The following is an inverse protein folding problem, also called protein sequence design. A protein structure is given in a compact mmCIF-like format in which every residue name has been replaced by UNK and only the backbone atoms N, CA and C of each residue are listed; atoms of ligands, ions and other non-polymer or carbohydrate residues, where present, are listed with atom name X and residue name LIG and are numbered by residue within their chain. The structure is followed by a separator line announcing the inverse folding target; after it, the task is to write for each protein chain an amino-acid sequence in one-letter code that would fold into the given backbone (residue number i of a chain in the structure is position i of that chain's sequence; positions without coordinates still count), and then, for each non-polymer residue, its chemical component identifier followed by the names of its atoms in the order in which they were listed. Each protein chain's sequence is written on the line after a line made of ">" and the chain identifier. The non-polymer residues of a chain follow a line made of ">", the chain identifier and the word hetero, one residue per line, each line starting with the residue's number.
data_IF_293449719296
#
_entry.id   IF_293449719296
#
_cell.length_a   1.000
_cell.length_b   1.000
_cell.length_c   1.000
_cell.angle_alpha   90.00
_cell.angle_beta   90.00
_cell.angle_gamma   90.00
#
_symmetry.space_group_name_H-M   'P 1'
#
loop_
_entity.id
_entity.type
_entity.pdbx_description
1 polymer ?
#
# COMPACT_ATOMS: atom_id res chain seq x y z
N UNK A 1 -11.01 14.78 1.77
CA UNK A 1 -9.76 14.66 1.85
C UNK A 1 -8.93 15.22 2.74
N UNK A 2 -9.14 16.62 2.79
CA UNK A 2 -8.63 17.72 3.70
C UNK A 2 -8.86 17.05 5.61
N UNK A 3 -9.93 17.14 5.79
CA UNK A 3 -9.83 16.93 7.35
C UNK A 3 -9.58 14.89 7.90
N UNK A 4 -9.15 14.40 6.68
CA UNK A 4 -8.61 12.85 7.10
C UNK A 4 -7.50 13.11 6.89
N UNK A 5 -6.49 14.28 6.14
CA UNK A 5 -5.47 14.17 5.68
C UNK A 5 -4.92 15.17 7.14
N UNK A 6 -5.49 16.28 7.38
CA UNK A 6 -5.26 16.63 8.90
C UNK A 6 -5.21 16.01 10.27
N UNK A 7 -6.58 14.87 10.14
CA UNK A 7 -5.89 13.37 11.12
C UNK A 7 -5.24 12.64 11.21
N UNK A 8 -4.79 12.28 9.42
CA UNK A 8 -2.97 11.62 9.10
C UNK A 8 -2.09 12.38 9.52
N UNK A 9 -2.16 13.36 9.30
CA UNK A 9 -0.87 14.44 9.63
C UNK A 9 -0.85 14.30 11.72
N UNK A 10 -1.86 14.63 12.00
CA UNK A 10 -1.74 14.87 13.37
C UNK A 10 -1.21 13.42 14.20
N UNK A 11 -1.54 12.34 14.02
CA UNK A 11 -1.47 11.36 13.99
C UNK A 11 0.15 10.76 14.07
N UNK A 12 0.53 11.13 12.71
CA UNK A 12 1.82 10.58 12.35
C UNK A 12 2.92 11.64 13.23
N UNK A 13 2.46 13.09 13.34
CA UNK A 13 3.49 14.01 14.04
C UNK A 13 3.39 12.95 15.54
N UNK A 14 2.01 13.02 16.63
CA UNK A 14 2.13 12.26 17.51
C UNK A 14 2.90 10.58 17.56
N UNK A 15 3.15 9.91 16.72
CA UNK A 15 4.02 8.76 16.54
C UNK A 15 5.14 8.87 16.27
N UNK A 16 5.85 9.86 15.59
CA UNK A 16 7.21 10.59 15.43
C UNK A 16 7.85 11.31 17.04
N UNK A 17 6.93 11.52 17.57
CA UNK A 17 7.29 12.05 18.85
C UNK A 17 6.95 11.05 19.82
N UNK A 18 6.50 10.01 19.56
CA UNK A 18 6.57 8.54 20.93
C UNK A 18 7.78 7.67 19.99
N UNK A 19 8.49 7.88 18.96
CA UNK A 19 9.49 7.25 19.07
C UNK A 19 10.58 7.19 19.95
N UNK A 20 10.87 8.03 20.60
CA UNK A 20 11.59 8.20 21.58
C UNK A 20 11.04 8.72 22.96
N UNK A 21 11.04 7.64 24.16
CA UNK A 21 10.49 8.08 25.39
C UNK A 21 11.52 8.41 26.20
N UNK A 22 11.33 9.40 27.06
CA UNK A 22 12.25 10.24 27.69
C UNK A 22 12.82 11.63 27.19
N UNK A 23 13.81 11.58 26.88
CA UNK A 23 15.18 12.78 26.33
C UNK A 23 14.72 12.77 24.64
N UNK A 24 14.78 13.54 24.54
CA UNK A 24 14.76 13.72 22.71
C UNK A 24 15.53 13.34 21.79
N UNK A 25 16.92 13.68 22.95
CA UNK A 25 17.97 13.46 22.28
C UNK A 25 19.30 11.56 23.46
N UNK A 26 18.82 11.38 24.08
CA UNK A 26 19.25 10.47 24.55
C UNK A 26 17.82 9.64 24.96
N UNK A 27 16.77 9.74 24.84
CA UNK A 27 15.83 8.64 25.13
C UNK A 27 15.68 7.14 24.49
N UNK A 28 15.50 6.22 24.97
CA UNK A 28 14.96 5.14 24.40
C UNK A 28 14.03 4.90 23.46
N UNK A 29 14.94 4.54 22.42
CA UNK A 29 14.10 4.27 20.83
C UNK A 29 13.35 3.05 21.00
N UNK A 30 12.19 2.82 20.64
CA UNK A 30 11.19 1.92 20.40
C UNK A 30 11.22 2.11 18.96
N UNK A 31 11.58 0.71 17.99
CA UNK A 31 11.40 0.53 17.13
C UNK A 31 9.86 -0.29 16.43
N UNK A 32 9.27 -0.22 17.19
CA UNK A 32 8.10 -1.04 16.98
C UNK A 32 6.41 -0.65 17.71
N UNK A 33 5.94 -0.15 16.88
CA UNK A 33 4.51 0.43 17.79
C UNK A 33 4.25 -0.28 18.95
N UNK A 34 4.13 -1.33 19.25
CA UNK A 34 3.56 -2.15 20.56
C UNK A 34 4.69 -1.70 21.82
N UNK A 35 5.70 -1.36 20.93
CA UNK A 35 6.95 -0.85 22.09
C UNK A 35 6.56 0.53 22.57
N UNK A 36 6.01 1.01 21.34
CA UNK A 36 6.37 2.56 21.77
C UNK A 36 4.74 2.72 22.66
N UNK A 37 3.78 2.18 21.96
CA UNK A 37 2.75 1.38 23.46
C UNK A 37 2.95 1.28 24.70
N UNK A 38 3.94 0.09 24.70
CA UNK A 38 4.56 -0.28 26.29
C UNK A 38 5.39 0.97 26.82
N UNK A 39 5.86 1.79 26.45
CA UNK A 39 6.60 2.79 27.42
C UNK A 39 5.76 3.76 27.51
N UNK A 40 4.74 4.05 26.87
CA UNK A 40 4.15 5.43 26.63
C UNK A 40 2.52 5.19 27.88
N UNK A 41 2.02 4.10 27.44
CA UNK A 41 0.86 3.95 27.91
C UNK A 41 0.79 2.72 28.80
N UNK A 42 1.10 1.78 29.04
CA UNK A 42 1.59 0.41 29.75
C UNK A 42 0.76 -0.63 29.76
N UNK A 43 0.35 -1.91 30.33
CA UNK A 43 -0.63 -2.45 30.69
C UNK A 43 -1.32 -3.37 29.47
N UNK A 44 -2.66 -3.29 29.72
CA UNK A 44 -3.34 -4.15 28.48
C UNK A 44 -3.51 -3.25 27.77
N UNK A 45 -3.42 -1.96 27.27
CA UNK A 45 -3.62 -1.25 26.20
C UNK A 45 -2.66 -1.78 25.20
N UNK A 46 -2.00 -2.11 25.11
CA UNK A 46 -0.54 -2.83 24.27
C UNK A 46 -1.47 -3.96 23.88
N UNK A 47 -1.71 -4.78 24.57
CA UNK A 47 -2.60 -6.27 23.83
C UNK A 47 -3.54 -5.70 22.70
N UNK A 48 -4.52 -4.61 23.24
CA UNK A 48 -5.60 -4.26 22.54
C UNK A 48 -4.69 -3.67 21.26
N UNK A 49 -4.05 -2.60 22.03
CA UNK A 49 -3.26 -2.27 20.57
C UNK A 49 -2.25 -2.73 19.72
N UNK A 50 -1.97 -3.43 19.67
CA UNK A 50 -1.18 -4.70 19.10
C UNK A 50 -2.45 -5.43 18.54
N UNK A 51 -3.66 -6.17 18.49
CA UNK A 51 -4.60 -6.70 17.99
C UNK A 51 -5.14 -5.88 16.78
N UNK A 52 -5.45 -4.78 17.03
CA UNK A 52 -5.40 -3.91 16.00
C UNK A 52 -4.64 -3.70 15.11
N UNK A 53 -3.56 -3.46 15.37
CA UNK A 53 -2.42 -3.21 14.34
C UNK A 53 -2.15 -4.73 13.76
N UNK A 54 -2.76 -5.67 14.16
CA UNK A 54 -2.30 -7.09 13.45
C UNK A 54 -3.76 -6.86 12.78
N UNK A 55 -4.45 -6.86 13.05
CA UNK A 55 -5.78 -7.22 12.26
C UNK A 55 -5.86 -6.12 10.97
N UNK A 56 -5.23 -4.98 11.07
CA UNK A 56 -4.96 -3.76 9.73
C UNK A 56 -3.61 -4.65 8.97
N UNK A 57 -2.75 -5.47 9.34
CA UNK A 57 -1.45 -5.85 8.90
C UNK A 57 -2.30 -6.68 7.95
N UNK A 58 -3.04 -7.94 8.92
CA UNK A 58 -3.61 -8.94 7.95
C UNK A 58 -4.67 -8.31 6.74
N UNK A 59 -5.57 -7.32 7.02
CA UNK A 59 -6.14 -6.63 6.11
C UNK A 59 -5.73 -6.08 4.73
N UNK A 60 -4.40 -5.84 4.87
CA UNK A 60 -3.68 -4.85 4.20
C UNK A 60 -3.01 -6.10 3.12
N UNK A 61 -2.48 -6.84 4.00
CA UNK A 61 -1.70 -8.66 3.32
C UNK A 61 -2.96 -8.72 2.31
N UNK A 62 -4.32 -9.28 2.62
CA UNK A 62 -5.05 -9.84 1.85
C UNK A 62 -5.74 -8.53 0.39
N UNK A 63 -5.90 -7.70 1.11
CA UNK A 63 -6.21 -6.01 0.12
C UNK A 63 -4.91 -6.41 -1.04
N UNK A 64 -3.91 -5.99 -1.19
CA UNK A 64 -2.45 -6.26 -1.67
C UNK A 64 -2.49 -7.62 -2.76
N UNK A 65 -2.55 -8.83 -1.76
CA UNK A 65 -3.05 -9.80 -2.97
C UNK A 65 -4.52 -10.09 -3.54
N UNK A 66 -5.47 -9.56 -3.40
CA UNK A 66 -6.53 -9.37 -4.04
C UNK A 66 -6.48 -8.44 -5.53
N UNK A 67 -6.09 -6.81 -5.18
CA UNK A 67 -5.22 -6.12 -6.03
C UNK A 67 -4.61 -6.83 -7.13
N UNK A 68 -3.53 -7.08 -6.86
CA UNK A 68 -2.36 -7.78 -7.44
C UNK A 68 -2.40 -8.93 -7.92
N UNK A 69 -3.70 -9.71 -7.91
CA UNK A 69 -4.10 -10.57 -8.57
C UNK A 69 -5.10 -9.97 -9.83
N UNK A 70 -6.16 -9.22 -9.78
CA UNK A 70 -6.99 -8.31 -10.47
C UNK A 70 -5.99 -7.79 -11.25
N UNK A 71 -4.81 -7.37 -11.25
CA UNK A 71 -4.27 -6.46 -11.96
C UNK A 71 -3.10 -7.39 -12.61
N UNK A 72 -2.69 -8.55 -12.64
CA UNK A 72 -2.09 -9.71 -13.43
C UNK A 72 -2.91 -9.88 -13.98
N UNK A 73 -4.14 -10.71 -14.04
CA UNK A 73 -5.30 -11.04 -14.73
C UNK A 73 -5.85 -9.90 -16.05
N UNK A 74 -5.91 -8.50 -15.33
CA UNK A 74 -6.05 -7.59 -16.54
C UNK A 74 -5.31 -7.32 -17.42
N UNK A 75 -3.64 -7.79 -16.95
CA UNK A 75 -2.47 -7.46 -18.28
C UNK A 75 -2.17 -9.06 -18.71
N UNK A 76 -2.98 -10.30 -18.36
CA UNK A 76 -2.75 -11.26 -19.65
C UNK A 76 -4.09 -11.29 -20.29
N UNK A 77 -5.08 -10.96 -20.28
CA UNK A 77 -6.42 -10.59 -20.60
C UNK A 77 -5.93 -9.62 -22.00
N UNK A 78 -5.22 -8.47 -21.56
CA UNK A 78 -4.80 -7.59 -22.63
C UNK A 78 -3.98 -7.85 -23.69
N UNK A 79 -2.93 -8.57 -22.81
CA UNK A 79 -1.92 -9.33 -24.00
C UNK A 79 -2.60 -10.53 -25.06
N UNK A 80 -3.63 -11.10 -24.33
CA UNK A 80 -4.48 -12.11 -25.33
C UNK A 80 -5.12 -11.60 -26.04
N UNK A 81 -5.67 -10.47 -26.05
CA UNK A 81 -6.89 -9.29 -26.91
C UNK A 81 -5.76 -9.04 -27.87
N UNK A 82 -4.67 -8.61 -27.79
CA UNK A 82 -3.25 -7.90 -28.22
C UNK A 82 -2.85 -9.18 -29.83
N UNK A 83 -2.91 -10.59 -29.16
CA UNK A 83 -2.27 -11.42 -29.80
C UNK A 83 -3.03 -12.47 -30.76
N UNK A 84 -4.16 -12.80 -29.89
CA UNK A 84 -5.94 -13.04 -30.77
C UNK A 84 -6.41 -12.06 -31.10
N UNK A 85 -6.80 -11.78 -32.48
CA UNK A 85 -7.90 -10.64 -33.12
C UNK A 85 -9.31 -11.44 -32.37
N UNK A 86 -10.09 -10.68 -31.93
CA UNK A 86 -11.30 -10.93 -30.86
C UNK A 86 -12.10 -12.26 -31.28
N UNK A 87 -11.61 -13.46 -31.46
CA UNK A 87 -12.39 -14.29 -31.83
C UNK A 87 -12.51 -15.38 -31.12
N UNK A 88 -11.61 -15.54 -29.95
CA UNK A 88 -11.73 -16.47 -28.80
C UNK A 88 -11.88 -15.70 -27.13
N UNK A 89 -12.51 -16.24 -26.51
CA UNK A 89 -13.17 -16.19 -24.88
C UNK A 89 -11.58 -16.17 -23.97
N UNK A 90 -10.72 -15.30 -24.08
CA UNK A 90 -9.51 -15.33 -22.89
C UNK A 90 -10.29 -15.36 -21.48
N UNK A 91 -10.45 -16.71 -21.16
CA UNK A 91 -10.88 -17.23 -19.80
C UNK A 91 -9.78 -17.38 -18.57
N UNK A 92 -9.44 -16.13 -17.75
CA UNK A 92 -8.06 -15.93 -17.12
C UNK A 92 -9.28 -16.19 -15.53
N UNK A 93 -8.47 -17.65 -15.38
CA UNK A 93 -8.60 -17.72 -13.91
C UNK A 93 -7.88 -16.90 -12.88
N UNK A 94 -8.20 -16.31 -11.47
CA UNK A 94 -7.76 -15.28 -10.47
C UNK A 94 -7.18 -15.83 -9.66
N UNK A 95 -7.37 -17.33 -9.35
CA UNK A 95 -6.12 -18.46 -8.65
C UNK A 95 -5.11 -18.57 -8.81
N UNK A 96 -4.29 -18.63 -9.74
CA UNK A 96 -2.97 -19.26 -9.89
C UNK A 96 -2.01 -17.62 -9.53
N UNK A 97 -3.00 -16.78 -10.13
CA UNK A 97 -2.44 -14.92 -9.88
C UNK A 97 -2.28 -14.98 -8.24
N UNK A 98 -3.07 -15.23 -7.52
CA UNK A 98 -2.99 -15.39 -5.58
C UNK A 98 -1.82 -16.32 -5.31
N UNK A 99 -1.74 -17.83 -5.75
CA UNK A 99 -1.08 -18.31 -5.25
C UNK A 99 0.37 -17.68 -5.55
N UNK A 100 0.74 -17.45 -7.05
CA UNK A 100 2.20 -16.53 -7.31
C UNK A 100 2.13 -15.66 -6.71
N UNK A 101 1.83 -14.37 -6.24
CA UNK A 101 2.15 -13.55 -5.40
C UNK A 101 2.30 -14.14 -3.97
N UNK A 102 1.39 -14.99 -3.32
CA UNK A 102 1.31 -15.44 -2.08
C UNK A 102 2.98 -15.94 -2.05
N UNK A 103 3.46 -16.56 -3.13
CA UNK A 103 4.65 -17.26 -3.05
C UNK A 103 6.04 -16.57 -2.61
N UNK A 104 5.84 -15.08 -3.85
CA UNK A 104 6.86 -14.15 -3.45
C UNK A 104 6.39 -13.93 -2.13
N UNK A 105 5.75 -13.20 -1.56
CA UNK A 105 5.35 -12.75 -0.83
C UNK A 105 6.31 -13.25 0.71
N UNK A 106 6.09 -14.87 0.31
CA UNK A 106 7.40 -15.43 1.41
C UNK A 106 8.35 -15.55 1.23
N UNK A 107 8.84 -15.72 -0.35
CA UNK A 107 10.36 -15.44 -0.64
C UNK A 107 10.65 -13.78 -0.20
N UNK A 108 10.26 -12.83 -0.12
CA UNK A 108 10.47 -11.47 0.17
C UNK A 108 10.31 -11.63 1.79
N UNK A 109 10.24 -12.28 2.78
CA UNK A 109 9.73 -12.52 4.13
C UNK A 109 10.85 -13.10 4.34
N UNK A 110 11.47 -13.65 3.71
CA UNK A 110 13.10 -14.43 4.01
C UNK A 110 13.99 -13.74 4.07
N UNK A 111 13.71 -11.85 3.60
CA UNK A 111 15.18 -11.15 3.60
C UNK A 111 14.63 -10.41 4.64
N UNK A 112 16.11 -10.61 5.58
CA UNK A 112 15.78 -9.70 6.87
C UNK A 112 16.48 -8.45 6.94
N UNK A 113 17.06 -8.05 6.12
CA UNK A 113 18.38 -6.67 5.49
C UNK A 113 17.12 -5.51 4.88
N UNK A 114 17.11 -5.11 5.45
CA UNK A 114 16.56 -3.24 5.23
C UNK A 114 17.03 -2.91 4.05
N UNK A 115 18.50 -2.36 4.36
CA UNK A 115 19.47 -2.38 3.06
C UNK A 115 19.00 -3.28 1.67
N UNK A 116 18.69 -4.05 1.80
CA UNK A 116 18.99 -5.18 0.07
C UNK A 116 17.13 -4.70 -0.43
N UNK A 117 16.20 -4.20 0.39
CA UNK A 117 14.96 -3.82 0.01
C UNK A 117 15.14 -2.20 -0.39
N UNK A 118 15.79 -1.43 -0.34
CA UNK A 118 15.85 -0.15 -0.44
C UNK A 118 15.71 0.28 -1.81
N UNK A 119 15.75 -0.82 -2.68
CA UNK A 119 15.71 -0.27 -4.14
C UNK A 119 13.86 -0.34 -4.42
N UNK A 120 12.89 -1.44 -3.45
CA UNK A 120 11.81 -1.17 -3.54
C UNK A 120 11.22 0.12 -3.65
N UNK A 121 11.78 0.73 -2.31
CA UNK A 121 11.66 2.20 -2.58
C UNK A 121 11.50 3.49 -4.12
N UNK A 122 12.60 3.32 -4.48
CA UNK A 122 12.44 3.55 -5.49
C UNK A 122 11.89 2.91 -6.99
N UNK A 123 11.38 1.90 -7.13
CA UNK A 123 9.96 1.19 -7.51
C UNK A 123 8.63 2.17 -7.33
N UNK A 124 8.87 2.15 -5.84
CA UNK A 124 7.83 2.56 -5.51
C UNK A 124 7.23 3.92 -6.04
N UNK A 125 8.01 4.75 -5.83
CA UNK A 125 8.43 6.25 -6.04
C UNK A 125 7.76 6.09 -8.03
N UNK A 126 8.78 5.52 -9.10
CA UNK A 126 8.47 5.27 -10.17
C UNK A 126 6.44 4.69 -10.19
N UNK A 127 6.20 4.11 -9.48
CA UNK A 127 4.79 3.66 -10.18
C UNK A 127 3.82 4.67 -9.62
N UNK A 128 4.17 5.24 -8.38
CA UNK A 128 3.31 5.84 -7.90
C UNK A 128 3.72 7.33 -9.09
N UNK A 129 4.27 7.90 -9.65
CA UNK A 129 4.63 9.07 -9.96
C UNK A 129 4.12 8.60 -11.80
N UNK A 130 4.12 7.13 -11.86
CA UNK A 130 3.22 7.47 -13.61
C UNK A 130 1.50 7.06 -13.18
N UNK A 131 1.35 5.99 -11.95
CA UNK A 131 -0.13 6.01 -11.35
C UNK A 131 -1.00 8.07 -11.12
N UNK A 132 0.21 8.87 -10.96
CA UNK A 132 -0.48 9.89 -10.68
C UNK A 132 -0.61 10.59 -12.59
N UNK A 133 0.75 10.42 -13.27
CA UNK A 133 0.43 10.79 -14.62
C UNK A 133 -0.92 10.09 -15.04
N UNK A 134 -0.99 9.01 -15.25
CA UNK A 134 -2.13 8.18 -15.66
C UNK A 134 -3.77 8.72 -15.39
N UNK A 135 -3.37 8.77 -14.08
CA UNK A 135 -4.48 9.42 -13.39
C UNK A 135 -5.15 11.19 -13.90
N UNK A 136 -4.32 11.45 -13.92
CA UNK A 136 -3.96 12.92 -14.08
C UNK A 136 -4.54 13.31 -16.28
N UNK A 137 -4.06 12.38 -16.77
CA UNK A 137 -4.18 12.83 -17.72
C UNK A 137 -5.50 11.96 -18.35
N UNK A 138 -6.31 10.87 -17.84
CA UNK A 138 -7.62 10.52 -18.37
C UNK A 138 -8.28 11.52 -17.60
N UNK A 139 -8.36 12.22 -16.44
CA UNK A 139 -8.71 13.55 -15.83
C UNK A 139 -8.85 14.23 -16.67
N UNK A 140 -7.61 14.90 -17.19
CA UNK A 140 -8.16 16.04 -18.05
C UNK A 140 -8.72 15.83 -19.50
N UNK A 141 -8.56 14.26 -20.04
CA UNK A 141 -8.85 13.30 -21.56
C UNK A 141 -10.65 14.09 -21.16
N UNK A 142 -11.20 13.73 -20.25
CA UNK A 142 -12.16 13.08 -19.84
C UNK A 142 -13.09 14.57 -19.96
N UNK A 143 -12.39 15.70 -18.87
CA UNK A 143 -12.92 16.98 -18.91
C UNK A 143 -12.73 17.81 -20.38
N UNK A 144 -11.93 17.11 -21.21
CA UNK A 144 -12.07 18.02 -22.60
C UNK A 144 -13.24 17.01 -23.31
N UNK A 145 -13.38 16.42 -23.01
CA UNK A 145 -14.19 15.44 -24.11
C UNK A 145 -15.55 15.23 -23.26
N UNK A 146 -16.25 16.11 -22.16
CA UNK A 146 -16.93 16.34 -21.34
C UNK A 146 -17.54 18.16 -22.05
N UNK A 147 -16.57 18.37 -22.67
CA UNK A 147 -16.81 20.27 -23.11
C UNK A 147 -15.98 21.09 -22.11
N UNK A 148 -15.62 20.80 -21.52
CA UNK A 148 -14.73 21.91 -20.57
C UNK A 148 -15.41 21.44 -18.81
N UNK A 149 -14.77 22.54 -18.32
CA UNK A 149 -15.61 22.43 -17.08
C UNK A 149 -16.71 23.63 -17.15
N UNK A 150 -18.01 22.68 -17.19
CA UNK A 150 -19.03 22.91 -17.17
C UNK A 150 -19.12 24.25 -15.94
N UNK A 151 -18.86 25.87 -15.95
CA UNK A 151 -18.87 26.90 -14.79
C UNK A 151 -20.24 26.62 -14.61
N UNK A 152 -20.64 26.26 -12.92
CA UNK A 152 -22.13 26.08 -12.60
C UNK A 152 -22.49 27.53 -12.27
#
# INVERSE_FOLDING_TARGET
>A
MLLFAFVTYYTATLLAECYRTGDPETGKRNYTYMDAVRSNLGGAKVAFCGVIQYANLVGVAIGYTIASSISMKAIRRAGCFHTHEHAEPCSSSSIPYMIVFGAVQIVFSQIPDFDQISWLSIVAAVMSFTYSSVGLSLGIAQTISNGGFKEA
#
